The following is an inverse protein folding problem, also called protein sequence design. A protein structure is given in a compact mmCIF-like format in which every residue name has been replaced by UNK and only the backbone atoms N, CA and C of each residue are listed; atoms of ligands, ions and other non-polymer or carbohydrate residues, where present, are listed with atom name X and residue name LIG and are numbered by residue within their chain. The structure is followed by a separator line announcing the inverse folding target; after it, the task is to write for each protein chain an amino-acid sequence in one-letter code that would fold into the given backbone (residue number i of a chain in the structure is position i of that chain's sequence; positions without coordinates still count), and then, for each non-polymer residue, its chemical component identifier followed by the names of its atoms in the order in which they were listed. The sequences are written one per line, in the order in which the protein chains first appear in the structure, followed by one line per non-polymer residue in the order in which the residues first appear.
data_IF_447082926966
#
_entry.id   IF_447082926966
#
_cell.length_a   1.000
_cell.length_b   1.000
_cell.length_c   1.000
_cell.angle_alpha   90.00
_cell.angle_beta   90.00
_cell.angle_gamma   90.00
#
_symmetry.space_group_name_H-M   'P 1'
#
loop_
_entity.id
_entity.type
_entity.pdbx_description
1 polymer ?
#
# COMPACT_ATOMS: atom_id res chain seq x y z
N UNK A 1 62.63 0.29 -21.96
CA UNK A 1 61.19 1.50 -20.73
C UNK A 1 62.14 0.75 -19.17
N UNK A 2 62.64 1.83 -18.71
CA UNK A 2 63.06 1.66 -16.92
C UNK A 2 62.29 1.23 -16.48
N UNK A 3 62.87 -0.05 -15.47
CA UNK A 3 61.51 -0.78 -14.52
C UNK A 3 60.84 -0.15 -13.51
N UNK A 4 61.36 0.91 -13.62
CA UNK A 4 60.80 1.81 -12.46
C UNK A 4 59.51 2.69 -13.25
N UNK A 5 59.56 2.58 -14.00
CA UNK A 5 58.33 3.35 -14.83
C UNK A 5 57.35 1.97 -15.00
N UNK A 6 57.42 0.92 -15.53
CA UNK A 6 56.71 -0.40 -15.23
C UNK A 6 56.35 -0.61 -13.86
N UNK A 7 57.06 -0.47 -13.07
CA UNK A 7 56.32 -0.90 -11.50
C UNK A 7 55.26 0.66 -11.40
N UNK A 8 55.70 1.33 -11.53
CA UNK A 8 54.55 2.36 -11.52
C UNK A 8 53.10 2.87 -12.09
N UNK A 9 53.29 1.91 -13.65
CA UNK A 9 52.06 1.49 -13.99
C UNK A 9 51.47 0.48 -13.37
N UNK A 10 52.17 -0.64 -13.31
CA UNK A 10 51.89 -1.65 -12.00
C UNK A 10 50.62 -1.65 -10.87
N UNK A 11 51.54 -0.50 -9.81
CA UNK A 11 50.74 -0.28 -8.47
C UNK A 11 50.01 0.83 -8.84
N UNK A 12 49.62 2.00 -10.06
CA UNK A 12 48.14 2.93 -10.74
C UNK A 12 47.63 1.61 -11.01
N UNK A 13 47.78 0.42 -11.83
CA UNK A 13 46.64 -0.44 -12.26
C UNK A 13 45.58 -1.37 -11.17
N UNK A 14 46.51 -1.68 -10.20
CA UNK A 14 46.72 -2.35 -9.00
C UNK A 14 45.44 -1.81 -7.94
N UNK A 15 45.99 -0.51 -7.86
CA UNK A 15 45.24 0.85 -7.41
C UNK A 15 43.62 0.65 -7.58
N UNK A 16 43.78 1.25 -9.44
CA UNK A 16 42.21 0.60 -10.15
C UNK A 16 41.72 -0.32 -10.12
N UNK A 17 42.38 -1.40 -9.75
CA UNK A 17 41.57 -3.01 -9.54
C UNK A 17 41.04 -2.75 -8.19
N UNK A 18 41.64 -2.50 -7.07
CA UNK A 18 40.75 -2.75 -5.76
C UNK A 18 39.72 -1.45 -6.02
N UNK A 19 39.65 -0.31 -6.29
CA UNK A 19 39.03 0.94 -6.53
C UNK A 19 37.59 0.42 -7.45
N UNK A 20 37.50 -1.13 -8.41
CA UNK A 20 36.77 -1.10 -8.91
C UNK A 20 36.16 -2.59 -8.25
N UNK A 21 36.67 -3.11 -6.90
CA UNK A 21 35.66 -4.11 -6.40
C UNK A 21 34.80 -3.55 -6.29
N UNK A 22 33.65 -4.11 -7.13
CA UNK A 22 32.13 -4.23 -6.79
C UNK A 22 31.48 -4.69 -5.40
N UNK A 23 30.79 -4.37 -4.82
CA UNK A 23 30.87 -4.60 -3.18
C UNK A 23 30.00 -6.16 -3.23
N UNK A 24 30.60 -7.14 -2.97
CA UNK A 24 30.54 -8.47 -2.50
C UNK A 24 28.86 -8.57 -2.14
N UNK A 25 28.11 -9.11 -2.33
CA UNK A 25 26.62 -9.62 -2.25
C UNK A 25 26.48 -8.30 -0.31
N UNK A 26 26.77 -8.90 0.87
CA UNK A 26 27.35 -8.69 1.68
C UNK A 26 26.93 -7.29 2.08
N UNK A 27 28.10 -6.31 1.22
CA UNK A 27 28.58 -5.31 1.11
C UNK A 27 27.60 -4.17 0.68
N UNK A 28 27.15 -5.04 -0.50
CA UNK A 28 25.76 -3.76 -1.01
C UNK A 28 24.33 -4.19 -0.14
N UNK A 29 23.95 -5.04 0.45
CA UNK A 29 23.04 -4.86 1.45
C UNK A 29 23.69 -4.69 2.97
N UNK A 30 24.51 -4.51 3.05
CA UNK A 30 24.69 -3.12 3.94
C UNK A 30 24.77 -1.93 3.40
N UNK A 31 25.35 -1.22 2.56
CA UNK A 31 25.12 0.15 2.04
C UNK A 31 23.31 0.20 1.85
N UNK A 32 23.11 -1.04 1.21
CA UNK A 32 21.62 -0.58 1.09
C UNK A 32 20.41 -0.75 2.50
N UNK A 33 21.03 -1.24 3.39
CA UNK A 33 20.60 -1.01 4.60
C UNK A 33 20.92 0.60 5.12
N UNK A 34 21.73 0.87 4.81
CA UNK A 34 22.78 2.13 5.69
C UNK A 34 21.80 3.53 5.10
N UNK A 35 21.65 2.75 3.39
CA UNK A 35 20.91 4.30 2.97
C UNK A 35 19.28 3.96 3.29
N UNK A 36 18.81 3.05 3.84
CA UNK A 36 17.44 2.73 3.84
C UNK A 36 16.88 3.86 5.67
N UNK A 37 16.49 5.02 5.25
CA UNK A 37 15.93 5.55 6.59
C UNK A 37 14.87 3.93 7.37
N UNK A 38 15.43 3.42 8.69
CA UNK A 38 14.31 3.01 9.21
C UNK A 38 13.17 3.70 9.74
N UNK A 39 12.04 2.76 9.54
CA UNK A 39 10.49 3.74 10.13
C UNK A 39 10.88 3.66 12.08
N UNK A 40 10.50 4.64 12.31
CA UNK A 40 10.20 4.53 13.94
C UNK A 40 9.63 3.31 14.57
N UNK A 41 10.05 2.87 15.40
CA UNK A 41 8.89 2.15 16.34
C UNK A 41 7.65 1.71 16.62
N UNK A 42 6.48 1.77 16.14
CA UNK A 42 5.42 1.46 16.44
C UNK A 42 5.12 -0.12 16.81
N UNK A 43 3.74 -0.03 17.24
CA UNK A 43 2.85 -1.45 17.41
C UNK A 43 3.19 -2.30 16.40
N UNK A 44 2.72 -3.65 16.85
CA UNK A 44 3.52 -4.97 15.93
C UNK A 44 2.33 -4.98 14.89
N UNK A 45 1.12 -4.26 15.25
CA UNK A 45 -0.14 -4.59 14.47
C UNK A 45 -0.51 -3.82 13.32
N UNK A 46 1.13 -2.45 13.64
CA UNK A 46 1.15 -1.47 12.61
C UNK A 46 2.35 -1.81 11.30
N UNK A 47 3.34 -2.85 11.67
CA UNK A 47 3.96 -3.13 10.63
C UNK A 47 3.99 -3.30 9.19
N UNK A 48 2.83 -4.21 9.31
CA UNK A 48 2.52 -4.35 7.37
C UNK A 48 2.03 -2.79 6.63
N UNK A 49 1.93 -1.87 7.67
CA UNK A 49 1.95 -0.35 7.29
C UNK A 49 3.18 0.17 7.11
N UNK A 50 3.74 -0.03 8.11
CA UNK A 50 5.50 0.70 8.14
C UNK A 50 6.39 0.39 6.87
N UNK A 51 5.85 -1.32 6.52
CA UNK A 51 6.29 -2.00 5.91
C UNK A 51 6.09 -1.42 4.07
N UNK A 52 4.98 -1.06 3.95
CA UNK A 52 4.53 -0.26 2.81
C UNK A 52 5.17 1.13 2.70
N UNK A 53 5.25 1.86 3.60
CA UNK A 53 5.81 3.12 3.97
C UNK A 53 7.39 3.20 3.52
N UNK A 54 7.84 1.93 4.19
CA UNK A 54 9.43 1.59 3.30
C UNK A 54 9.67 1.54 2.08
N UNK A 55 8.62 0.38 1.70
CA UNK A 55 8.77 0.21 0.14
C UNK A 55 8.70 1.57 -0.56
N UNK A 56 7.37 2.58 -0.46
CA UNK A 56 7.06 3.17 -0.98
C UNK A 56 8.53 4.31 -1.63
N UNK A 57 8.99 4.79 -0.14
CA UNK A 57 9.65 5.55 0.35
C UNK A 57 10.90 5.21 -0.26
N UNK A 58 11.41 4.04 -0.85
CA UNK A 58 12.49 2.87 -1.32
C UNK A 58 13.09 3.44 -2.83
N UNK A 59 11.08 3.05 -3.66
CA UNK A 59 11.06 3.60 -4.71
C UNK A 59 11.09 5.20 -5.03
N UNK A 60 10.21 5.71 -4.42
CA UNK A 60 10.35 7.36 -4.27
C UNK A 60 12.14 7.59 -4.70
N UNK A 61 12.90 6.87 -4.06
CA UNK A 61 14.01 7.16 -3.74
C UNK A 61 15.14 6.53 -5.29
N UNK A 62 14.41 5.89 -6.01
CA UNK A 62 15.44 5.39 -7.03
C UNK A 62 14.22 6.01 -8.67
N UNK A 63 13.01 6.81 -8.11
CA UNK A 63 12.63 7.42 -9.28
C UNK A 63 13.96 8.83 -9.94
N UNK A 64 14.16 8.80 -10.92
CA UNK A 64 14.92 9.45 -11.78
C UNK A 64 14.03 11.05 -11.80
N UNK A 65 14.27 12.35 -11.67
CA UNK A 65 14.34 13.27 -12.05
C UNK A 65 12.77 13.76 -13.71
N UNK A 66 13.29 12.91 -13.98
CA UNK A 66 12.86 12.67 -15.59
C UNK A 66 11.47 12.33 -15.13
N UNK A 67 11.12 11.41 -14.46
CA UNK A 67 10.52 10.14 -14.09
C UNK A 67 8.99 10.55 -12.79
N UNK A 68 9.28 11.92 -12.71
CA UNK A 68 8.82 12.52 -11.73
C UNK A 68 6.97 12.74 -12.18
N UNK A 69 7.04 13.67 -13.84
CA UNK A 69 6.05 13.78 -14.38
C UNK A 69 5.01 12.27 -15.16
N UNK A 70 5.84 11.18 -15.17
CA UNK A 70 5.44 10.02 -15.33
C UNK A 70 3.58 9.82 -14.99
N UNK A 71 2.72 9.89 -15.41
CA UNK A 71 1.39 9.28 -15.32
C UNK A 71 0.97 7.93 -15.07
N UNK A 72 0.95 7.95 -13.77
CA UNK A 72 0.71 6.61 -12.80
C UNK A 72 -0.65 6.12 -12.77
N UNK A 73 -1.67 6.71 -12.39
CA UNK A 73 -3.16 6.58 -11.87
C UNK A 73 -4.19 7.60 -12.09
N UNK A 74 -5.52 7.19 -12.08
CA UNK A 74 -6.30 8.67 -12.18
C UNK A 74 -5.73 10.14 -13.15
N UNK A 75 -5.02 9.57 -14.12
CA UNK A 75 -4.21 10.86 -14.74
C UNK A 75 -3.27 11.61 -13.41
N UNK A 76 -2.96 11.13 -12.63
CA UNK A 76 -1.99 12.15 -12.03
C UNK A 76 -0.39 11.03 -12.28
N UNK A 77 0.89 11.95 -11.98
CA UNK A 77 1.69 11.98 -11.89
C UNK A 77 2.26 11.28 -10.75
N UNK A 78 3.42 11.03 -10.47
CA UNK A 78 4.38 10.32 -9.15
C UNK A 78 3.98 11.13 -8.03
N UNK A 79 3.93 12.61 -7.97
CA UNK A 79 4.26 13.81 -7.43
C UNK A 79 2.82 13.42 -7.06
N UNK A 80 1.75 13.85 -7.60
CA UNK A 80 0.02 14.16 -7.21
C UNK A 80 -0.01 12.74 -6.92
N UNK A 81 0.27 11.22 -7.11
CA UNK A 81 0.04 10.16 -6.33
C UNK A 81 0.67 10.42 -4.74
N UNK A 82 1.57 10.83 -4.36
CA UNK A 82 2.36 11.34 -3.07
C UNK A 82 1.79 12.21 -2.29
N UNK A 83 1.20 12.86 -3.07
CA UNK A 83 0.41 14.32 -2.81
C UNK A 83 -1.05 13.40 -1.98
N UNK A 84 -1.83 12.50 -3.11
CA UNK A 84 -2.85 11.71 -2.84
C UNK A 84 -2.72 10.68 -1.18
N UNK A 85 -1.69 9.98 -1.20
CA UNK A 85 -1.55 9.52 0.26
C UNK A 85 -0.87 10.44 0.77
N UNK A 86 -0.79 11.54 0.72
CA UNK A 86 -0.22 12.84 1.84
C UNK A 86 -1.88 12.82 2.38
N UNK A 87 -2.69 13.03 1.70
CA UNK A 87 -4.01 13.64 1.86
C UNK A 87 -4.58 12.44 2.73
N UNK A 88 -4.49 11.30 2.34
CA UNK A 88 -5.23 10.02 3.12
C UNK A 88 -4.54 9.57 4.46
N UNK A 89 -3.38 9.43 4.69
CA UNK A 89 -2.63 9.59 5.74
C UNK A 89 -2.56 10.54 6.88
N UNK A 90 -3.09 11.84 6.23
CA UNK A 90 -3.46 12.91 7.17
C UNK A 90 -4.55 12.96 7.80
N UNK A 91 -5.56 12.68 7.50
CA UNK A 91 -6.80 12.81 7.48
C UNK A 91 -7.11 11.45 9.15
N UNK A 92 -6.51 10.10 8.37
CA UNK A 92 -5.85 9.57 10.01
C UNK A 92 -5.07 10.03 10.81
N UNK A 93 -4.41 10.50 10.62
CA UNK A 93 -2.88 11.40 11.12
C UNK A 93 -4.04 12.60 12.77
N UNK A 94 -4.93 13.15 11.41
CA UNK A 94 -5.65 14.59 12.70
C UNK A 94 -6.64 13.50 13.45
N UNK A 95 -7.13 12.33 12.82
CA UNK A 95 -8.19 11.67 13.90
C UNK A 95 -7.35 11.10 15.19
N UNK A 96 -6.17 10.53 15.09
CA UNK A 96 -5.50 10.12 15.97
C UNK A 96 -4.75 11.32 16.88
N UNK A 97 -4.57 12.38 16.51
CA UNK A 97 -3.54 13.74 17.11
C UNK A 97 -2.07 13.39 16.73
N UNK A 98 -2.15 12.95 15.44
CA UNK A 98 -1.22 12.64 15.07
C UNK A 98 0.07 14.11 14.23
N UNK A 99 0.82 14.89 13.88
CA UNK A 99 1.28 15.81 12.94
C UNK A 99 0.62 15.28 11.45
N UNK A 100 0.15 16.28 11.06
CA UNK A 100 -0.72 16.65 9.66
C UNK A 100 0.49 17.45 8.56
N UNK A 101 1.50 16.63 7.46
CA UNK A 101 1.80 17.08 6.16
C UNK A 101 0.59 18.18 5.41
N UNK A 102 1.61 18.56 4.74
CA UNK A 102 0.61 19.66 3.72
C UNK A 102 0.20 20.64 4.33
N UNK A 103 -0.86 21.31 3.21
CA UNK A 103 -1.91 22.79 4.53
C UNK A 103 -3.05 21.87 5.20
N UNK A 104 -3.33 23.31 6.11
CA UNK A 104 -4.51 22.77 6.69
C UNK A 104 -5.87 21.94 6.01
N UNK A 105 -6.18 21.00 7.12
CA UNK A 105 -7.38 20.25 6.10
C UNK A 105 -8.53 21.36 6.28
N UNK A 106 -9.60 21.61 5.03
CA UNK A 106 -10.33 21.46 4.70
C UNK A 106 -11.42 21.32 4.98
N UNK A 107 -11.05 20.23 3.44
CA UNK A 107 -12.12 19.14 3.30
C UNK A 107 -11.83 17.56 4.11
N UNK A 108 -13.10 16.61 4.51
CA UNK A 108 -12.53 15.87 5.69
C UNK A 108 -12.93 14.53 4.69
N UNK A 109 -13.53 15.24 3.09
CA UNK A 109 -13.60 13.78 2.45
C UNK A 109 -11.99 13.50 1.91
N UNK A 110 -11.51 11.96 0.81
CA UNK A 110 -10.40 11.80 0.87
C UNK A 110 -10.16 12.49 -0.85
N UNK A 111 -11.25 12.74 -1.34
CA UNK A 111 -10.87 13.19 -2.69
C UNK A 111 -10.99 14.87 -2.68
N UNK A 112 -11.50 15.39 -1.76
CA UNK A 112 -11.46 16.82 -1.14
C UNK A 112 -10.12 17.30 -0.83
N UNK A 113 -9.47 16.46 0.09
CA UNK A 113 -8.52 16.38 0.89
C UNK A 113 -7.20 16.18 -0.64
N UNK A 114 -7.75 15.41 -1.02
CA UNK A 114 -6.31 14.84 -2.25
C UNK A 114 -6.07 16.02 -3.28
N UNK A 115 -7.62 16.80 -3.58
CA UNK A 115 -7.71 18.32 -4.51
C UNK A 115 -6.77 19.07 -3.68
N UNK A 116 -7.31 19.32 -2.19
CA UNK A 116 -6.51 20.79 -1.56
C UNK A 116 -4.48 20.46 -1.58
N UNK A 117 -3.81 18.80 -1.48
CA UNK A 117 -2.59 18.37 -0.74
C UNK A 117 -2.40 18.71 -2.83
N UNK A 118 -2.64 17.93 -3.20
CA UNK A 118 -2.40 18.48 -4.60
C UNK A 118 -2.18 20.08 -5.40
N UNK A 119 -3.34 21.12 -5.19
CA UNK A 119 -2.91 21.92 -5.23
C UNK A 119 -1.86 22.89 -4.72
N UNK A 120 -1.59 22.31 -3.37
CA UNK A 120 -0.50 22.59 -2.48
C UNK A 120 1.01 22.29 -2.88
N UNK A 121 0.97 21.61 -3.69
CA UNK A 121 2.35 20.32 -4.33
C UNK A 121 2.77 21.23 -5.66
N UNK A 122 1.75 21.77 -5.66
CA UNK A 122 2.29 22.39 -7.21
C UNK A 122 2.88 23.13 -7.68
N UNK A 123 3.94 22.86 -8.25
CA UNK A 123 5.11 23.81 -8.30
C UNK A 123 6.09 23.89 -7.57
N UNK A 124 6.01 23.12 -6.69
CA UNK A 124 7.06 22.58 -5.73
C UNK A 124 8.04 21.91 -5.94
N UNK A 125 9.30 21.22 -5.71
CA UNK A 125 10.45 20.25 -6.04
C UNK A 125 9.44 18.93 -5.30
N UNK A 126 9.67 17.79 -6.16
CA UNK A 126 8.71 16.09 -5.43
C UNK A 126 9.51 15.79 -4.32
N UNK A 127 10.70 16.11 -4.36
CA UNK A 127 11.90 15.62 -3.37
C UNK A 127 11.22 16.17 -1.95
N UNK A 128 10.40 17.53 -2.06
CA UNK A 128 9.54 18.06 -0.72
C UNK A 128 9.04 17.44 -0.29
N UNK A 129 7.70 16.98 -1.47
CA UNK A 129 6.14 16.43 -1.13
C UNK A 129 6.83 14.85 -0.74
N UNK A 130 7.78 14.24 -1.14
CA UNK A 130 7.91 12.95 -0.67
C UNK A 130 8.70 12.95 0.94
N UNK A 131 9.71 13.58 1.13
CA UNK A 131 9.85 14.17 2.52
C UNK A 131 9.26 14.78 3.65
N UNK A 132 8.10 15.65 3.43
CA UNK A 132 6.61 15.52 3.93
C UNK A 132 5.76 14.51 4.40
N UNK A 133 5.43 13.70 3.14
CA UNK A 133 4.71 12.74 3.41
C UNK A 133 5.60 11.71 3.77
N UNK A 134 6.82 11.17 3.59
CA UNK A 134 8.03 10.32 4.64
C UNK A 134 7.85 10.78 6.20
N UNK A 135 8.13 11.93 6.25
CA UNK A 135 8.02 12.45 8.08
C UNK A 135 6.23 12.34 8.73
N UNK A 136 5.39 12.70 8.02
CA UNK A 136 3.78 12.29 8.56
C UNK A 136 3.89 10.64 8.87
N UNK A 137 3.74 9.83 7.70
CA UNK A 137 4.03 8.66 8.07
C UNK A 137 5.32 8.47 9.23
N UNK A 138 5.76 8.50 9.14
CA UNK A 138 7.08 8.04 10.21
C UNK A 138 6.32 8.62 11.69
N UNK A 139 5.69 9.90 11.32
CA UNK A 139 5.04 10.52 13.45
C UNK A 139 3.64 10.23 13.50
N UNK A 140 3.18 9.61 12.24
CA UNK A 140 1.58 8.47 12.75
C UNK A 140 1.89 7.42 13.03
N UNK A 141 3.11 6.19 12.41
CA UNK A 141 3.97 5.19 13.19
C UNK A 141 3.62 5.44 14.88
N UNK A 142 4.79 6.30 14.58
CA UNK A 142 4.79 6.73 16.51
C UNK A 142 3.60 6.90 17.26
N UNK A 143 3.01 7.69 16.66
CA UNK A 143 1.73 7.99 17.28
C UNK A 143 0.52 6.47 17.34
N UNK A 144 0.83 5.37 17.04
CA UNK A 144 -0.21 4.97 17.10
C UNK A 144 0.37 3.89 18.36
N UNK A 145 1.60 4.06 18.35
CA UNK A 145 1.70 3.17 20.26
C UNK A 145 1.32 3.75 21.08
N UNK A 146 0.46 4.94 21.28
CA UNK A 146 -0.69 4.87 22.31
C UNK A 146 -2.26 4.48 22.07
N UNK A 147 -2.34 3.37 21.21
CA UNK A 147 -3.44 2.90 20.73
C UNK A 147 -3.03 1.40 20.69
N UNK A 148 -4.38 0.91 21.07
CA UNK A 148 -4.66 -0.51 20.82
C UNK A 148 -5.06 -0.92 19.82
N UNK A 149 -4.99 -1.77 18.99
CA UNK A 149 -5.17 -2.36 17.98
C UNK A 149 -6.99 -2.06 17.63
N UNK A 150 -7.49 -2.34 18.61
CA UNK A 150 -9.12 -2.40 18.58
C UNK A 150 -9.93 -1.23 19.25
N UNK A 151 -9.67 0.49 19.52
CA UNK A 151 -9.56 1.24 19.91
C UNK A 151 -10.17 1.75 18.02
N UNK A 152 -11.41 2.52 18.38
CA UNK A 152 -12.35 2.79 17.55
C UNK A 152 -12.27 4.61 17.14
N UNK A 153 -12.10 4.62 15.57
CA UNK A 153 -11.52 5.67 15.39
C UNK A 153 -12.24 6.23 14.09
N UNK A 154 -13.07 7.09 14.30
CA UNK A 154 -13.85 7.74 13.50
C UNK A 154 -13.34 8.45 12.46
N UNK A 155 -13.45 7.94 11.01
CA UNK A 155 -12.81 8.81 10.00
C UNK A 155 -14.04 9.43 9.05
N UNK A 156 -14.66 10.17 9.16
CA UNK A 156 -15.39 10.69 8.16
C UNK A 156 -16.88 10.21 8.40
N UNK A 157 -17.36 9.61 9.26
CA UNK A 157 -18.29 8.61 9.57
C UNK A 157 -18.05 7.45 9.83
N UNK A 158 -16.63 6.84 9.15
CA UNK A 158 -16.54 5.05 9.55
C UNK A 158 -15.91 5.16 10.88
N UNK A 159 -16.63 5.06 11.59
CA UNK A 159 -16.20 4.39 12.70
C UNK A 159 -15.71 2.61 12.88
N UNK A 160 -14.47 2.47 12.61
CA UNK A 160 -13.49 1.26 12.80
C UNK A 160 -12.64 1.27 13.94
N UNK A 161 -12.05 -0.27 14.36
CA UNK A 161 -10.73 0.12 15.12
C UNK A 161 -9.74 0.38 14.18
N UNK A 162 -8.40 0.98 14.94
CA UNK A 162 -7.70 1.87 14.23
C UNK A 162 -6.37 0.93 13.68
N UNK A 163 -7.18 0.00 14.10
CA UNK A 163 -6.18 -1.02 12.91
C UNK A 163 -6.28 -1.46 11.66
N UNK A 164 -7.92 -1.60 11.59
CA UNK A 164 -8.37 -1.39 10.11
C UNK A 164 -8.23 -0.18 9.26
N UNK A 165 -8.64 1.12 10.10
CA UNK A 165 -8.17 2.10 9.39
C UNK A 165 -6.75 2.12 8.62
N UNK A 166 -5.50 1.38 9.84
CA UNK A 166 -3.98 1.45 8.89
C UNK A 166 -4.07 0.56 8.41
N UNK A 167 -4.76 -0.71 8.38
CA UNK A 167 -4.53 -1.94 7.43
C UNK A 167 -4.98 -1.33 6.28
N UNK A 168 -5.93 -0.21 5.49
CA UNK A 168 -7.01 0.56 4.97
C UNK A 168 -5.64 0.99 4.11
N UNK A 169 -5.16 2.14 4.50
CA UNK A 169 -3.75 2.86 4.21
C UNK A 169 -2.17 2.20 4.24
N UNK A 170 -2.10 1.03 4.64
CA UNK A 170 -1.28 0.11 4.16
C UNK A 170 -1.69 -0.46 2.55
N UNK A 171 -2.88 -0.86 2.45
CA UNK A 171 -3.78 -1.38 1.04
C UNK A 171 -3.53 -0.45 0.69
N UNK A 172 -3.87 0.64 0.35
CA UNK A 172 -3.89 2.06 -0.89
C UNK A 172 -2.04 2.19 -0.88
N UNK A 173 -1.49 2.18 -0.13
CA UNK A 173 0.44 2.55 0.33
C UNK A 173 0.43 1.19 -1.26
N UNK A 174 0.52 -0.40 -0.65
CA UNK A 174 0.70 -0.67 -1.40
C UNK A 174 0.54 -1.15 -2.84
N UNK A 175 -1.06 -1.30 -3.25
CA UNK A 175 -1.68 -0.81 -4.87
C UNK A 175 -0.73 0.48 -5.45
N UNK A 176 -0.53 1.67 -4.79
CA UNK A 176 0.07 2.74 -5.44
C UNK A 176 1.54 3.04 -5.79
N UNK A 177 2.03 1.94 -4.89
CA UNK A 177 3.56 1.79 -4.59
C UNK A 177 3.69 0.77 -6.48
N UNK A 178 2.57 -0.05 -6.27
CA UNK A 178 2.69 -1.37 -7.44
C UNK A 178 2.57 -0.29 -8.59
N UNK A 179 1.35 0.10 -8.62
CA UNK A 179 1.07 1.43 -9.82
C UNK A 179 2.22 2.72 -10.44
N UNK A 180 3.11 2.95 -9.58
CA UNK A 180 4.09 3.97 -9.70
C UNK A 180 5.24 2.66 -10.30
N UNK A 181 5.88 1.72 -9.75
CA UNK A 181 6.95 0.65 -10.41
C UNK A 181 6.61 0.52 -11.41
N UNK A 182 5.25 -0.23 -11.41
CA UNK A 182 4.59 -0.76 -13.22
C UNK A 182 5.36 0.81 -13.99
N UNK A 183 4.64 1.73 -13.80
CA UNK A 183 4.76 3.04 -14.67
C UNK A 183 6.46 3.26 -14.91
N UNK A 184 7.00 3.57 -14.18
CA UNK A 184 8.22 3.86 -14.40
C UNK A 184 8.98 2.13 -14.76
N UNK A 185 9.02 0.76 -15.09
CA UNK A 185 9.51 -0.12 -14.98
C UNK A 185 10.24 -0.54 -14.20
N UNK A 186 10.07 -0.47 -12.97
CA UNK A 186 10.76 -0.95 -12.05
C UNK A 186 9.71 -2.52 -11.31
N UNK A 187 11.06 -3.58 -11.13
CA UNK A 187 10.10 -4.73 -10.46
C UNK A 187 10.01 -4.55 -8.99
N UNK A 188 9.29 -4.83 -8.33
CA UNK A 188 9.06 -4.63 -6.71
C UNK A 188 8.48 -6.40 -6.49
N UNK A 189 9.52 -6.80 -5.53
CA UNK A 189 9.01 -7.97 -4.32
C UNK A 189 7.56 -7.78 -3.83
N UNK A 190 6.79 -8.56 -3.37
CA UNK A 190 5.84 -8.76 -2.83
C UNK A 190 5.93 -8.33 -0.98
N UNK A 191 4.93 -8.11 -0.39
CA UNK A 191 4.87 -8.10 0.81
C UNK A 191 5.48 -9.05 1.32
N UNK A 192 5.60 -8.90 2.58
CA UNK A 192 5.91 -10.39 3.30
C UNK A 192 4.85 -11.04 3.63
N UNK A 193 4.44 -12.34 3.69
CA UNK A 193 2.96 -13.10 3.86
C UNK A 193 2.27 -12.52 5.03
N UNK A 194 3.50 -12.84 6.12
CA UNK A 194 2.50 -12.22 7.39
C UNK A 194 2.33 -10.66 7.34
N UNK A 195 2.34 -9.31 6.18
CA UNK A 195 2.03 -8.65 6.43
C UNK A 195 0.66 -8.79 5.21
N UNK A 196 0.72 -9.85 4.28
CA UNK A 196 -0.65 -9.73 3.09
C UNK A 196 -1.62 -9.96 3.79
N UNK A 197 -1.40 -11.17 4.80
CA UNK A 197 -2.28 -12.03 5.63
C UNK A 197 -3.67 -11.04 5.85
N UNK A 198 -3.16 -9.75 7.09
CA UNK A 198 -4.34 -8.91 8.04
C UNK A 198 -4.87 -8.21 6.71
N UNK A 199 -4.02 -7.92 5.82
CA UNK A 199 -4.58 -6.62 4.61
C UNK A 199 -5.68 -7.78 4.38
N UNK A 200 -5.39 -9.24 3.35
CA UNK A 200 -6.44 -9.88 3.14
C UNK A 200 -7.23 -10.09 3.55
N UNK A 201 -7.16 -10.47 5.07
CA UNK A 201 -8.36 -10.42 6.04
C UNK A 201 -9.37 -9.42 5.99
N UNK A 202 -8.43 -8.14 6.03
CA UNK A 202 -9.43 -7.01 5.82
C UNK A 202 -10.56 -6.60 4.69
N UNK A 203 -9.83 -7.02 3.31
CA UNK A 203 -10.48 -7.38 2.00
C UNK A 203 -11.42 -8.43 1.80
N UNK A 204 -11.33 -9.40 2.90
CA UNK A 204 -12.78 -10.34 3.05
C UNK A 204 -13.64 -9.59 3.92
N UNK A 205 -13.38 -9.07 5.30
CA UNK A 205 -14.48 -8.33 5.83
C UNK A 205 -15.08 -7.16 5.03
N UNK A 206 -14.20 -6.55 4.00
CA UNK A 206 -15.24 -5.55 3.35
C UNK A 206 -16.05 -5.95 2.52
N UNK A 207 -15.83 -7.16 2.19
CA UNK A 207 -17.24 -8.01 1.22
C UNK A 207 -18.50 -6.97 1.07
N UNK A 208 -18.85 -7.34 2.64
CA UNK A 208 -20.61 -6.62 3.22
C UNK A 208 -20.62 -5.22 3.06
N UNK A 209 -19.89 -4.71 3.21
CA UNK A 209 -20.07 -3.36 2.27
C UNK A 209 -19.92 -2.74 0.98
N UNK A 210 -18.72 -3.51 0.69
CA UNK A 210 -18.91 -3.21 -0.98
C UNK A 210 -20.28 -3.16 -1.95
N UNK A 211 -20.78 -4.72 -1.48
CA UNK A 211 -21.91 -5.09 -1.48
C UNK A 211 -22.95 -3.95 -1.47
N UNK A 212 -23.01 -3.75 0.00
CA UNK A 212 -24.10 -2.52 0.33
C UNK A 212 -23.98 -0.94 -0.93
N UNK A 213 -22.66 -0.35 -0.60
CA UNK A 213 -22.57 0.44 -1.70
C UNK A 213 -22.66 0.16 -2.83
N UNK A 214 -22.56 -1.04 -3.44
CA UNK A 214 -23.07 -1.56 -4.83
C UNK A 214 -24.13 -1.49 -5.17
N UNK A 215 -25.58 -1.55 -4.25
CA UNK A 215 -26.77 -1.29 -4.03
C UNK A 215 -27.18 -3.24 -4.06
N UNK A 216 -26.25 -3.54 -3.96
CA UNK A 216 -26.20 -5.60 -3.74
C UNK A 216 -26.94 -5.93 -2.08
N UNK A 217 -27.95 -6.89 -2.08
CA UNK A 217 -28.65 -6.98 -0.97
C UNK A 217 -27.78 -7.80 0.18
N UNK A 218 -26.62 -8.03 0.15
CA UNK A 218 -27.06 -9.69 1.04
C UNK A 218 -27.36 -9.87 1.81
N UNK A 219 -28.12 -9.63 2.81
CA UNK A 219 -28.88 -9.89 3.95
C UNK A 219 -29.35 -11.19 3.71
N UNK A 220 -29.19 -12.45 4.91
CA UNK A 220 -29.13 -14.00 4.61
C UNK A 220 -28.51 -14.48 3.63
N UNK A 221 -27.29 -14.34 3.50
CA UNK A 221 -26.33 -14.63 2.49
C UNK A 221 -25.10 -14.41 3.30
N UNK A 222 -24.17 -15.80 2.62
CA UNK A 222 -22.96 -16.34 3.29
C UNK A 222 -22.14 -16.52 1.84
N UNK A 223 -21.26 -16.11 1.69
CA UNK A 223 -19.85 -16.77 1.39
C UNK A 223 -18.60 -17.46 2.05
N UNK A 224 -17.56 -18.36 1.45
CA UNK A 224 -16.94 -18.94 2.17
C UNK A 224 -15.59 -18.80 1.01
N UNK A 225 -14.75 -18.04 1.43
CA UNK A 225 -13.49 -17.30 0.60
C UNK A 225 -12.51 -18.39 0.58
N UNK A 226 -11.67 -18.83 -0.01
CA UNK A 226 -10.23 -19.53 0.21
C UNK A 226 -9.75 -18.44 -0.90
N UNK A 227 -8.74 -17.25 -0.23
CA UNK A 227 -7.10 -17.20 -0.87
C UNK A 227 -6.04 -17.85 -0.99
N UNK A 228 -6.03 -18.56 -1.73
CA UNK A 228 -4.38 -18.92 -2.39
C UNK A 228 -2.83 -18.58 -2.57
N UNK A 229 -1.86 -19.23 -2.09
CA UNK A 229 -0.68 -18.48 -2.15
C UNK A 229 -0.26 -18.12 -0.90
N UNK A 230 1.31 -16.95 -0.51
CA UNK A 230 1.66 -17.00 0.82
C UNK A 230 1.00 -15.66 1.30
N UNK A 231 0.35 -15.95 2.65
CA UNK A 231 -0.54 -14.68 3.25
C UNK A 231 -2.06 -14.87 2.72
N UNK A 232 -2.29 -15.97 1.76
CA UNK A 232 -3.83 -17.10 1.70
C UNK A 232 -4.46 -17.43 3.06
N UNK A 233 -5.33 -17.93 3.47
CA UNK A 233 -6.08 -18.28 4.14
C UNK A 233 -7.78 -18.58 3.50
N UNK A 234 -8.44 -18.90 4.44
CA UNK A 234 -10.27 -19.09 4.17
C UNK A 234 -11.02 -18.42 5.65
N UNK A 235 -11.71 -18.19 4.75
CA UNK A 235 -13.16 -17.24 5.54
C UNK A 235 -14.34 -17.56 5.22
N UNK A 236 -15.15 -17.95 6.48
CA UNK A 236 -16.90 -17.96 5.87
C UNK A 236 -17.42 -16.05 6.37
N UNK A 237 -17.92 -15.96 5.72
CA UNK A 237 -18.10 -14.06 5.72
C UNK A 237 -20.06 -14.16 5.91
N UNK A 238 -20.49 -13.54 6.25
CA UNK A 238 -21.90 -13.31 5.84
C UNK A 238 -21.53 -11.87 5.65
N UNK A 239 -22.64 -11.69 4.18
CA UNK A 239 -22.65 -10.74 2.96
C UNK A 239 -23.68 -9.46 3.33
N UNK A 240 -24.19 -10.19 5.15
CA UNK A 240 -25.55 -8.97 5.23
C UNK A 240 -24.33 -8.18 6.16
N UNK A 241 -24.67 -6.50 6.60
CA UNK A 241 -23.73 -6.27 7.62
C UNK A 241 -24.64 -6.39 8.89
N UNK A 242 -23.22 -6.60 9.55
CA UNK A 242 -23.75 -6.94 10.59
C UNK A 242 -24.58 -8.19 11.33
N UNK A 243 -24.70 -8.98 10.36
CA UNK A 243 -24.95 -10.09 10.46
C UNK A 243 -24.23 -11.81 10.68
N UNK A 244 -24.60 -12.59 11.60
CA UNK A 244 -23.70 -13.78 11.86
C UNK A 244 -24.19 -14.70 10.61
N UNK A 245 -22.70 -15.20 9.98
CA UNK A 245 -22.74 -16.12 8.89
C UNK A 245 -24.18 -16.80 8.72
N UNK A 246 -24.98 -17.48 8.00
CA UNK A 246 -25.82 -18.45 8.17
C UNK A 246 -24.64 -19.49 6.76
N UNK A 247 -26.43 -20.17 6.48
CA UNK A 247 -25.33 -21.54 5.86
C UNK A 247 -25.19 -20.90 4.14
N UNK A 248 -23.57 -21.12 3.97
CA UNK A 248 -22.64 -20.86 3.15
C UNK A 248 -23.39 -21.12 1.35
N UNK A 249 -24.05 -19.70 0.89
CA UNK A 249 -24.42 -20.10 -0.62
C UNK A 249 -23.35 -20.23 -1.76
N UNK A 250 -21.99 -19.74 -1.60
CA UNK A 250 -21.31 -19.77 -2.56
C UNK A 250 -19.80 -19.76 -2.15
N UNK A 251 -18.91 -20.41 -2.59
CA UNK A 251 -17.57 -20.89 -2.68
C UNK A 251 -16.58 -20.10 -3.61
N UNK A 252 -16.01 -19.07 -3.20
CA UNK A 252 -14.78 -18.47 -4.41
C UNK A 252 -13.24 -18.70 -3.59
N UNK A 253 -12.55 -19.11 -4.92
CA UNK A 253 -11.71 -19.56 -4.48
C UNK A 253 -10.23 -18.54 -5.39
N UNK A 254 -9.62 -17.91 -5.17
CA UNK A 254 -8.38 -17.07 -6.26
C UNK A 254 -7.27 -16.69 -5.30
N UNK A 255 -6.64 -16.21 -6.11
CA UNK A 255 -4.66 -15.87 -5.52
C UNK A 255 -5.21 -14.49 -4.74
N UNK A 256 -4.37 -14.74 -3.37
CA UNK A 256 -4.68 -13.67 -2.38
C UNK A 256 -3.93 -12.35 -2.45
N UNK A 257 -2.90 -11.98 -3.67
CA UNK A 257 -2.60 -11.30 -4.47
C UNK A 257 -3.83 -10.65 -5.43
N UNK A 258 -4.29 -11.43 -6.31
CA UNK A 258 -5.23 -10.96 -6.73
C UNK A 258 -6.05 -10.41 -6.76
N UNK A 259 -6.87 -10.91 -5.27
CA UNK A 259 -8.02 -10.83 -4.68
C UNK A 259 -7.85 -9.36 -4.17
N UNK A 260 -7.17 -9.01 -3.29
CA UNK A 260 -6.41 -7.55 -2.91
C UNK A 260 -6.53 -7.08 -3.77
N UNK A 261 -5.43 -6.92 -5.24
CA UNK A 261 -5.96 -5.72 -6.50
C UNK A 261 -7.21 -5.85 -7.31
N UNK A 262 -8.01 -6.71 -7.28
CA UNK A 262 -9.62 -7.05 -7.18
C UNK A 262 -10.10 -5.61 -6.31
N UNK A 263 -10.25 -5.64 -5.64
CA UNK A 263 -10.43 -4.68 -4.27
C UNK A 263 -9.87 -3.65 -4.24
N UNK A 264 -8.71 -3.61 -5.01
CA UNK A 264 -7.94 -2.06 -5.25
C UNK A 264 -8.20 -1.95 -6.72
N UNK A 265 -9.36 -2.68 -7.33
CA UNK A 265 -9.71 -1.72 -8.56
C UNK A 265 -8.75 -1.98 -9.71
N UNK A 266 -7.35 -2.91 -9.62
CA UNK A 266 -6.53 -2.82 -10.27
C UNK A 266 -6.80 -4.22 -11.23
N UNK A 267 -7.85 -5.00 -11.07
CA UNK A 267 -8.21 -5.90 -12.20
C UNK A 267 -9.87 -6.23 -12.45
N UNK A 268 -9.99 -6.16 -13.45
CA UNK A 268 -11.17 -5.87 -14.33
C UNK A 268 -12.28 -7.18 -13.52
N UNK A 269 -13.41 -7.26 -13.06
CA UNK A 269 -14.48 -8.29 -12.37
C UNK A 269 -14.74 -9.35 -13.06
N UNK A 270 -14.55 -9.18 -14.68
CA UNK A 270 -15.09 -9.75 -15.48
C UNK A 270 -13.76 -10.64 -16.18
N UNK A 271 -12.55 -10.09 -16.07
CA UNK A 271 -11.49 -11.19 -16.61
C UNK A 271 -10.70 -11.66 -15.16
N UNK A 272 -11.12 -11.45 -13.97
CA UNK A 272 -10.44 -12.01 -12.77
C UNK A 272 -10.52 -13.55 -12.88
N UNK A 273 -9.63 -14.05 -12.27
CA UNK A 273 -8.85 -15.68 -12.34
C UNK A 273 -9.80 -16.44 -11.01
N UNK A 274 -10.71 -17.04 -11.00
CA UNK A 274 -11.40 -16.94 -9.94
C UNK A 274 -12.07 -18.47 -10.15
N UNK A 275 -12.13 -19.52 -9.22
CA UNK A 275 -13.04 -20.68 -9.04
C UNK A 275 -14.24 -20.35 -8.27
N UNK A 276 -15.33 -21.05 -8.77
CA UNK A 276 -16.87 -20.75 -8.05
C UNK A 276 -17.34 -21.87 -8.24
N UNK A 277 -18.11 -22.59 -6.72
CA UNK A 277 -18.84 -23.42 -6.15
C UNK A 277 -20.11 -22.82 -6.24
N UNK A 278 -21.43 -23.58 -5.82
CA UNK A 278 -22.49 -22.80 -5.87
C UNK A 278 -22.87 -21.91 -6.72
N UNK A 279 -23.88 -20.69 -5.94
CA UNK A 279 -24.46 -20.03 -6.36
C UNK A 279 -23.34 -18.84 -7.36
N UNK A 280 -23.85 -19.47 -8.73
CA UNK A 280 -22.88 -18.52 -9.29
C UNK A 280 -23.48 -16.58 -9.78
N UNK A 281 -24.52 -16.73 -9.21
CA UNK A 281 -25.43 -15.22 -9.68
C UNK A 281 -24.83 -14.64 -8.32
N UNK A 282 -24.42 -15.30 -7.09
CA UNK A 282 -24.12 -14.30 -5.89
C UNK A 282 -22.27 -14.27 -6.02
N UNK A 283 -21.66 -14.91 -6.52
CA UNK A 283 -20.51 -14.87 -6.64
C UNK A 283 -20.51 -13.77 -7.80
N UNK A 284 -20.58 -13.61 -9.27
CA UNK A 284 -20.41 -12.23 -9.96
C UNK A 284 -20.99 -11.23 -8.73
N UNK A 285 -22.19 -11.05 -8.26
CA UNK A 285 -22.14 -9.93 -7.16
C UNK A 285 -21.50 -9.04 -6.64
N UNK A 286 -20.88 -10.26 -5.56
CA UNK A 286 -19.52 -10.24 -4.61
C UNK A 286 -18.46 -9.46 -6.09
N UNK A 287 -18.13 -10.12 -6.96
CA UNK A 287 -17.08 -9.67 -7.24
C UNK A 287 -17.12 -8.34 -8.15
N UNK A 288 -18.17 -8.10 -8.62
CA UNK A 288 -18.58 -6.46 -9.44
C UNK A 288 -18.53 -5.39 -8.14
N UNK A 289 -19.03 -5.81 -6.83
CA UNK A 289 -18.88 -5.11 -5.90
C UNK A 289 -17.42 -4.62 -5.32
N UNK A 290 -16.55 -5.57 -5.49
CA UNK A 290 -15.34 -5.88 -4.52
C UNK A 290 -14.48 -4.52 -4.83
N UNK A 291 -14.57 -3.88 -6.10
CA UNK A 291 -13.63 -2.44 -6.01
C UNK A 291 -14.55 -1.43 -5.44
N UNK A 292 -15.62 -1.70 -5.16
CA UNK A 292 -16.50 -0.13 -4.88
C UNK A 292 -15.78 0.83 -3.89
N UNK A 293 -14.57 0.58 -3.06
CA UNK A 293 -14.31 1.21 -2.23
C UNK A 293 -12.75 1.76 -2.73
N UNK A 294 -12.05 1.49 -4.13
CA UNK A 294 -11.10 1.79 -4.31
C UNK A 294 -10.96 3.01 -5.03
N UNK A 295 -11.26 3.95 -4.90
CA UNK A 295 -11.57 5.20 -5.77
C UNK A 295 -11.06 5.92 -4.46
N UNK A 296 -10.31 7.00 -5.02
CA UNK A 296 -9.73 8.29 -4.19
C UNK A 296 -10.21 8.29 -3.14
#
# INVERSE_FOLDING_TARGET
MDGATERLYLDSLDTLADAVQAPGRSGLLAAARARRRPMPQGPAWAEPYAGRVAAMDALLGSVRPADWDTVVVEGWNVQELVAHLTAKHGLLAAAVGAPVGGPPITAHDADGRTAEVQEYERGRPPELTRAEWRAQADALCGRLAAFEAADVVDLGGFALPVADHVLALMMETWVHTDDAAKAIGLPLPLPLPAHIRPAADLCVRLLPLTMLVSGRDGSGRAAHVTLTGEGGGEWDIALGLDEPVSATQVRITCDVVEFCFLLGGRTRPEEFAVEIEGDRGLAREILLSAPALSGP
#
